data_IF_383816555797
#
_entry.id   IF_383816555797
#
_cell.length_a   1.000
_cell.length_b   1.000
_cell.length_c   1.000
_cell.angle_alpha   90.00
_cell.angle_beta   90.00
_cell.angle_gamma   90.00
#
_symmetry.space_group_name_H-M   'P 1'
#
loop_
_entity.id
_entity.type
_entity.pdbx_description
1 polymer ?
#
# COMPACT_ATOMS: atom_id res chain seq x y z
N UNK A 1 -9.82 -9.69 -5.92
CA UNK A 1 -10.11 -8.69 -5.34
C UNK A 1 -11.35 -7.60 -5.84
N UNK A 2 -12.33 -7.11 -4.84
CA UNK A 2 -13.37 -6.49 -4.84
C UNK A 2 -13.69 -5.40 -4.10
N UNK A 3 -13.77 -3.97 -5.33
CA UNK A 3 -13.65 -2.97 -4.21
C UNK A 3 -15.55 -2.45 -4.14
N UNK A 4 -15.28 -2.39 -2.96
CA UNK A 4 -16.87 -2.33 -2.14
C UNK A 4 -17.02 -0.95 -1.72
N UNK A 5 -15.77 -0.12 -2.30
CA UNK A 5 -16.12 1.54 -2.04
C UNK A 5 -17.41 2.16 -2.77
N UNK A 6 -18.26 2.94 -1.68
CA UNK A 6 -19.41 3.50 -1.59
C UNK A 6 -19.39 5.17 -1.61
N UNK A 7 -18.75 5.45 -1.35
CA UNK A 7 -18.54 6.82 -0.92
C UNK A 7 -17.51 7.80 -1.44
N UNK A 8 -16.49 6.93 -2.76
CA UNK A 8 -15.21 7.75 -3.23
C UNK A 8 -14.90 7.50 -5.06
N UNK A 9 -15.96 6.89 -5.44
CA UNK A 9 -16.30 6.15 -6.53
C UNK A 9 -14.39 6.05 -7.47
N UNK A 10 -13.68 5.49 -6.81
CA UNK A 10 -12.43 5.47 -7.63
C UNK A 10 -11.93 4.62 -7.39
N UNK A 11 -11.54 4.64 -8.58
CA UNK A 11 -10.45 3.36 -9.08
C UNK A 11 -8.86 3.07 -8.08
N UNK A 12 -8.97 1.62 -7.97
CA UNK A 12 -7.87 1.02 -6.98
C UNK A 12 -6.50 0.41 -7.69
N UNK A 13 -5.11 1.09 -8.15
CA UNK A 13 -4.22 0.91 -8.72
C UNK A 13 -3.61 0.06 -8.05
N UNK A 14 -4.39 -1.67 -8.14
CA UNK A 14 -3.31 -2.38 -7.34
C UNK A 14 -1.69 -2.87 -7.87
N UNK A 15 -0.51 -2.84 -6.85
CA UNK A 15 0.43 -3.53 -7.46
C UNK A 15 1.04 -4.40 -6.77
N UNK A 16 1.72 -5.20 -7.04
CA UNK A 16 2.01 -6.55 -6.65
C UNK A 16 4.07 -6.20 -6.83
N UNK A 17 4.69 -6.47 -5.83
CA UNK A 17 6.16 -6.44 -5.78
C UNK A 17 6.93 -7.81 -6.36
N UNK A 18 8.17 -8.09 -6.83
CA UNK A 18 8.22 -9.24 -6.94
C UNK A 18 7.76 -10.22 -8.65
N UNK A 19 6.68 -9.95 -8.55
CA UNK A 19 5.65 -10.30 -9.75
C UNK A 19 5.23 -9.98 -10.65
N UNK A 20 4.63 -10.62 -11.84
CA UNK A 20 4.06 -10.10 -12.80
C UNK A 20 3.12 -11.05 -12.65
N UNK A 21 1.43 -10.45 -13.06
CA UNK A 21 0.25 -11.49 -12.65
C UNK A 21 -0.66 -11.10 -14.15
N UNK A 22 -0.94 -12.57 -14.15
CA UNK A 22 -2.22 -12.29 -15.33
C UNK A 22 -4.04 -11.73 -14.95
N UNK A 23 -3.76 -10.73 -15.84
CA UNK A 23 -5.20 -10.74 -15.29
C UNK A 23 -6.52 -11.61 -16.12
N UNK A 24 -7.28 -12.62 -15.73
CA UNK A 24 -8.09 -13.29 -15.85
C UNK A 24 -8.83 -12.80 -15.92
N UNK A 25 -9.68 -11.63 -15.31
CA UNK A 25 -10.97 -11.28 -15.10
C UNK A 25 -11.34 -9.88 -14.83
N UNK A 26 -11.91 -8.91 -15.18
CA UNK A 26 -12.11 -7.76 -14.59
C UNK A 26 -13.13 -7.16 -15.12
N UNK A 27 -14.11 -6.22 -13.90
CA UNK A 27 -15.39 -6.12 -14.46
C UNK A 27 -15.74 -5.26 -13.31
N UNK A 28 -16.79 -4.19 -14.01
CA UNK A 28 -17.82 -3.48 -12.62
C UNK A 28 -19.22 -4.17 -13.00
N UNK A 29 -19.71 -4.42 -11.51
CA UNK A 29 -20.48 -5.01 -11.16
C UNK A 29 -21.73 -3.94 -10.72
N UNK A 30 -21.29 -3.19 -10.04
CA UNK A 30 -22.50 -2.14 -9.98
C UNK A 30 -22.60 -1.66 -8.16
N UNK A 31 -22.97 -0.42 -7.52
CA UNK A 31 -23.32 -0.16 -6.64
C UNK A 31 -23.95 -1.09 -5.84
N UNK A 32 -23.24 -1.45 -4.52
CA UNK A 32 -23.47 -2.60 -2.57
C UNK A 32 -23.19 -3.69 -3.38
N UNK A 33 -21.99 -3.68 -4.25
CA UNK A 33 -20.99 -5.33 -4.76
C UNK A 33 -20.35 -5.44 -3.66
N UNK A 34 -20.23 -7.33 -3.47
CA UNK A 34 -19.93 -7.51 -2.02
C UNK A 34 -19.05 -8.74 -2.62
N UNK A 35 -18.12 -9.40 -1.59
CA UNK A 35 -17.17 -10.42 -2.20
C UNK A 35 -17.86 -11.18 -2.46
N UNK A 36 -18.95 -11.27 -1.75
CA UNK A 36 -19.82 -12.60 -1.91
C UNK A 36 -20.62 -13.01 -3.07
N UNK A 37 -21.29 -11.39 -3.67
CA UNK A 37 -21.72 -11.22 -5.23
C UNK A 37 -20.47 -11.52 -5.82
N UNK A 38 -19.86 -11.37 -5.75
CA UNK A 38 -18.70 -11.55 -7.01
C UNK A 38 -18.49 -13.32 -7.10
N UNK A 39 -18.45 -13.94 -5.99
CA UNK A 39 -17.95 -15.11 -5.24
C UNK A 39 -19.24 -15.97 -6.23
N UNK A 40 -20.40 -15.38 -6.16
CA UNK A 40 -21.37 -16.35 -6.28
C UNK A 40 -21.84 -16.34 -8.18
N UNK A 41 -20.93 -15.10 -8.11
CA UNK A 41 -21.29 -15.03 -9.75
C UNK A 41 -20.23 -15.55 -10.50
N UNK A 42 -18.72 -16.08 -9.44
CA UNK A 42 -17.59 -16.79 -10.27
C UNK A 42 -18.45 -18.50 -10.09
N UNK A 43 -19.12 -18.96 -8.91
CA UNK A 43 -19.37 -20.10 -8.88
C UNK A 43 -20.31 -20.50 -10.11
N UNK A 44 -21.59 -19.79 -10.23
CA UNK A 44 -22.17 -19.98 -11.39
C UNK A 44 -21.87 -19.59 -12.77
N UNK A 45 -20.41 -19.56 -13.34
CA UNK A 45 -19.71 -19.18 -14.13
C UNK A 45 -19.87 -18.14 -15.33
N UNK A 46 -20.69 -17.18 -14.16
CA UNK A 46 -21.37 -15.74 -14.46
C UNK A 46 -20.33 -15.22 -14.86
N UNK A 47 -18.83 -15.13 -14.95
CA UNK A 47 -17.37 -14.65 -14.88
C UNK A 47 -16.91 -15.64 -15.96
N UNK A 48 -16.57 -14.20 -17.22
CA UNK A 48 -15.98 -15.01 -18.31
C UNK A 48 -14.30 -14.76 -18.00
N UNK A 49 -13.37 -15.67 -18.15
CA UNK A 49 -12.31 -16.31 -17.56
C UNK A 49 -11.28 -16.57 -18.54
N UNK A 50 -10.31 -15.06 -18.95
CA UNK A 50 -9.67 -15.34 -19.70
C UNK A 50 -7.96 -16.06 -19.03
N UNK A 51 -8.33 -17.52 -19.88
CA UNK A 51 -7.43 -18.33 -19.07
C UNK A 51 -5.56 -19.04 -19.56
N UNK A 52 -6.08 -18.55 -21.38
CA UNK A 52 -5.28 -18.75 -22.21
C UNK A 52 -4.84 -17.16 -23.07
N UNK A 53 -3.42 -16.91 -22.81
CA UNK A 53 -2.95 -15.58 -23.02
C UNK A 53 -3.59 -14.41 -22.45
N UNK A 54 -3.56 -14.80 -21.44
CA UNK A 54 -3.98 -13.15 -20.53
C UNK A 54 -2.95 -12.41 -20.52
N UNK A 55 -3.12 -11.01 -20.11
CA UNK A 55 -2.24 -10.03 -20.49
C UNK A 55 -1.61 -9.92 -19.07
N UNK A 56 -0.41 -9.71 -19.15
CA UNK A 56 0.79 -9.55 -17.85
C UNK A 56 1.19 -8.57 -17.90
N UNK A 57 0.66 -8.51 -16.28
CA UNK A 57 0.89 -6.84 -15.83
C UNK A 57 1.92 -7.18 -14.39
N UNK A 58 2.22 -6.00 -13.78
CA UNK A 58 2.19 -6.04 -12.61
C UNK A 58 1.64 -4.80 -11.60
N UNK A 59 0.22 -4.17 -12.18
CA UNK A 59 -0.30 -3.40 -11.93
C UNK A 59 -1.68 -3.06 -12.81
N UNK A 60 -2.52 -2.89 -11.68
CA UNK A 60 -3.99 -2.67 -12.64
C UNK A 60 -4.63 -1.80 -12.16
N UNK A 61 -5.44 -1.18 -12.69
CA UNK A 61 -7.06 -0.24 -11.96
C UNK A 61 -8.03 -1.07 -11.77
N UNK A 62 -8.31 -1.83 -10.72
CA UNK A 62 -9.56 -2.24 -10.36
C UNK A 62 -10.28 -1.27 -10.41
N UNK A 63 -11.02 -1.52 -10.92
CA UNK A 63 -12.26 -0.66 -10.99
C UNK A 63 -13.80 -0.26 -9.90
N UNK A 64 -14.10 1.09 -9.48
CA UNK A 64 -14.81 0.79 -8.26
C UNK A 64 -16.48 0.56 -8.92
N UNK A 65 -17.09 -0.29 -7.40
CA UNK A 65 -17.80 -1.24 -7.75
C UNK A 65 -17.93 -2.45 -8.67
N UNK A 66 -16.54 -3.09 -8.52
CA UNK A 66 -16.25 -4.24 -9.50
C UNK A 66 -15.32 -5.00 -8.92
N UNK A 67 -14.43 -5.78 -9.26
CA UNK A 67 -13.67 -6.58 -9.33
C UNK A 67 -12.10 -6.93 -10.24
N UNK A 68 -11.33 -7.56 -10.19
CA UNK A 68 -10.34 -8.16 -10.99
C UNK A 68 -9.86 -9.28 -10.31
N UNK A 69 -9.75 -10.45 -10.65
CA UNK A 69 -8.86 -11.98 -10.61
C UNK A 69 -7.96 -11.72 -11.84
N UNK A 70 -6.80 -12.04 -10.74
CA UNK A 70 -5.60 -12.36 -11.00
C UNK A 70 -4.75 -13.43 -10.64
N UNK A 71 -3.85 -14.11 -11.56
CA UNK A 71 -3.35 -15.17 -11.03
C UNK A 71 -1.94 -14.82 -11.70
N UNK A 72 -1.25 -15.32 -10.26
CA UNK A 72 0.33 -15.25 -10.43
C UNK A 72 1.20 -16.76 -10.39
N UNK A 73 2.56 -16.92 -10.55
CA UNK A 73 3.00 -18.29 -10.02
C UNK A 73 4.16 -17.54 -9.29
N UNK A 74 3.88 -18.41 -8.27
CA UNK A 74 4.86 -18.30 -6.71
C UNK A 74 6.18 -18.95 -6.67
N UNK A 75 6.65 -18.14 -7.79
CA UNK A 75 8.30 -18.74 -8.22
C UNK A 75 9.47 -18.01 -7.50
N UNK A 76 9.08 -16.93 -6.67
CA UNK A 76 10.12 -16.04 -6.19
C UNK A 76 10.21 -15.91 -4.55
N UNK A 77 11.18 -16.67 -3.71
CA UNK A 77 10.77 -16.71 -2.29
C UNK A 77 11.06 -14.96 -1.54
N UNK A 78 10.21 -14.73 -0.97
CA UNK A 78 10.64 -13.30 -0.23
C UNK A 78 9.24 -13.35 0.61
N UNK A 79 9.40 -11.55 0.25
CA UNK A 79 8.11 -10.73 1.30
C UNK A 79 7.60 -10.10 0.20
N UNK A 80 6.95 -9.64 -0.38
CA UNK A 80 6.31 -9.32 -1.52
C UNK A 80 5.14 -8.42 -1.02
N UNK A 81 4.95 -6.85 -0.96
CA UNK A 81 3.85 -6.03 -1.04
C UNK A 81 2.91 -5.94 -1.92
N UNK A 82 2.22 -5.95 -1.81
CA UNK A 82 0.42 -5.77 -2.81
C UNK A 82 -0.58 -4.80 -1.95
N UNK A 83 -0.23 -4.12 -2.56
CA UNK A 83 -0.96 -2.85 -2.21
C UNK A 83 -1.54 -1.71 -3.42
N UNK A 84 -2.62 -1.09 -2.85
CA UNK A 84 -2.73 0.28 -3.85
C UNK A 84 -1.57 1.59 -4.17
N UNK A 85 -1.69 1.75 -5.18
CA UNK A 85 -0.69 2.51 -5.34
C UNK A 85 -0.96 4.18 -5.09
N UNK A 86 -2.08 4.51 -4.86
CA UNK A 86 -2.66 5.61 -4.27
C UNK A 86 -1.65 5.90 -2.41
N UNK A 87 -0.50 6.66 -2.30
CA UNK A 87 0.04 6.81 -1.29
C UNK A 87 -1.17 6.59 0.30
N UNK A 88 -2.10 8.05 0.09
CA UNK A 88 -2.96 7.67 0.97
C UNK A 88 -3.59 6.43 1.35
N UNK A 89 -4.06 5.63 0.38
CA UNK A 89 -4.98 4.79 0.59
C UNK A 89 -4.11 3.48 1.10
N UNK A 90 -2.47 3.38 0.41
CA UNK A 90 -1.56 2.39 1.01
C UNK A 90 -1.63 2.88 2.51
N UNK A 91 -1.28 4.00 2.97
CA UNK A 91 -0.79 4.71 4.65
C UNK A 91 -1.92 4.12 5.28
N UNK A 92 -3.13 4.19 4.42
CA UNK A 92 -4.78 3.69 5.37
C UNK A 92 -5.08 2.53 5.56
N UNK A 93 -3.86 1.45 4.84
CA UNK A 93 -3.83 0.26 5.42
C UNK A 93 -4.18 -0.39 3.84
N UNK A 94 -4.80 -0.12 2.86
CA UNK A 94 -4.51 -1.30 2.07
C UNK A 94 -3.60 -1.18 1.12
N UNK A 95 -2.94 -2.35 1.74
CA UNK A 95 -1.77 -3.35 1.83
C UNK A 95 -1.87 -4.84 2.22
N UNK A 96 -1.02 -5.24 1.99
CA UNK A 96 -0.87 -6.52 2.52
C UNK A 96 0.49 -6.98 1.98
N UNK A 97 1.12 -8.27 2.70
CA UNK A 97 2.52 -8.59 2.42
C UNK A 97 2.20 -10.30 2.24
N UNK A 98 2.80 -10.75 0.86
CA UNK A 98 2.53 -12.00 0.70
C UNK A 98 4.12 -12.58 0.98
N UNK A 99 4.13 -13.98 1.84
CA UNK A 99 5.62 -14.36 2.19
C UNK A 99 5.16 -15.16 1.46
N UNK A 100 6.08 -15.91 0.75
CA UNK A 100 6.72 -16.61 -0.09
C UNK A 100 7.95 -17.66 -0.30
N UNK A 101 7.98 -19.43 -0.02
CA UNK A 101 8.73 -19.71 0.41
C UNK A 101 9.28 -19.51 2.19
N UNK A 102 9.95 -20.52 2.83
CA UNK A 102 10.63 -20.19 3.96
C UNK A 102 11.34 -19.02 4.15
N UNK A 103 12.08 -19.13 4.83
CA UNK A 103 13.15 -17.93 5.06
C UNK A 103 14.67 -18.11 4.85
N UNK A 104 14.59 -19.76 4.63
CA UNK A 104 15.55 -20.51 3.72
C UNK A 104 16.25 -20.27 2.54
N UNK A 105 14.95 -20.29 1.88
CA UNK A 105 14.36 -19.90 0.40
C UNK A 105 15.13 -18.79 -0.03
N UNK A 106 14.43 -17.36 0.80
CA UNK A 106 14.84 -16.42 0.40
C UNK A 106 16.57 -15.61 0.07
N UNK A 107 16.59 -15.14 -0.91
CA UNK A 107 17.77 -14.70 -1.23
C UNK A 107 18.39 -13.73 0.28
N UNK A 108 19.81 -13.82 0.70
CA UNK A 108 20.67 -13.39 1.32
C UNK A 108 19.98 -11.62 0.95
N UNK A 109 20.61 -10.89 1.98
CA UNK A 109 20.53 -9.70 1.83
C UNK A 109 21.92 -9.34 1.47
N UNK A 110 22.23 -8.25 0.54
CA UNK A 110 24.02 -8.08 0.17
C UNK A 110 24.82 -7.26 1.22
N UNK A 111 26.13 -7.88 1.43
CA UNK A 111 26.55 -7.09 1.63
C UNK A 111 26.60 -5.55 1.93
N UNK A 112 26.80 -5.11 3.57
CA UNK A 112 26.41 -3.68 4.19
C UNK A 112 24.91 -3.44 4.20
N UNK A 113 23.80 -4.09 3.84
CA UNK A 113 22.39 -3.76 3.76
C UNK A 113 22.25 -4.05 4.95
N UNK A 114 21.51 -2.11 5.42
CA UNK A 114 20.90 -1.60 6.43
C UNK A 114 20.02 -2.74 7.35
N UNK A 115 20.26 -2.99 9.01
CA UNK A 115 19.39 -3.62 9.34
C UNK A 115 18.77 -3.10 10.73
N UNK A 116 17.53 -3.56 10.82
CA UNK A 116 17.11 -2.36 11.98
C UNK A 116 17.33 -2.12 13.29
N UNK A 117 17.77 -0.66 13.38
CA UNK A 117 18.69 0.23 14.45
C UNK A 117 20.20 0.65 13.90
N UNK A 118 20.20 -0.33 12.91
CA UNK A 118 21.46 0.61 11.77
C UNK A 118 21.11 1.70 11.13
N UNK A 119 20.12 2.19 10.50
CA UNK A 119 19.57 3.44 10.56
C UNK A 119 20.13 5.03 11.07
N UNK A 120 20.88 5.86 10.64
CA UNK A 120 21.89 6.77 11.53
C UNK A 120 20.67 7.89 11.26
N UNK A 121 19.39 7.69 12.02
CA UNK A 121 18.58 8.31 12.93
C UNK A 121 19.22 8.74 14.43
N UNK A 122 20.55 9.43 14.65
CA UNK A 122 20.85 9.39 16.04
C UNK A 122 19.90 10.89 16.40
N UNK A 123 18.71 10.58 16.88
CA UNK A 123 17.92 11.44 17.12
C UNK A 123 18.55 12.30 18.48
N UNK A 124 19.89 11.82 18.54
CA UNK A 124 20.98 12.89 19.42
C UNK A 124 21.73 13.98 18.46
N UNK A 125 22.12 13.34 17.26
CA UNK A 125 22.88 14.18 16.15
C UNK A 125 21.91 15.63 15.83
N UNK A 126 20.73 15.27 15.20
CA UNK A 126 19.92 15.96 14.98
C UNK A 126 19.55 17.09 16.49
N UNK A 127 19.33 16.60 17.69
CA UNK A 127 18.71 17.83 18.00
C UNK A 127 19.80 18.57 18.19
N UNK A 128 21.35 18.07 18.31
CA UNK A 128 22.43 18.77 18.57
C UNK A 128 22.95 19.56 17.35
N UNK A 129 22.19 19.64 16.21
CA UNK A 129 22.31 20.32 14.73
C UNK A 129 21.15 21.31 15.42
N UNK A 130 20.29 20.91 15.77
CA UNK A 130 19.35 21.87 16.04
C UNK A 130 19.64 22.98 16.95
N UNK A 131 20.59 22.88 18.07
CA UNK A 131 20.81 23.59 18.83
C UNK A 131 22.16 24.33 18.72
N UNK A 132 22.79 23.72 17.33
CA UNK A 132 24.03 24.59 16.68
C UNK A 132 23.97 25.96 16.32
N UNK A 133 22.61 25.56 15.75
CA UNK A 133 21.88 25.86 14.40
C UNK A 133 21.10 27.12 14.76
N UNK A 134 21.13 28.28 15.55
CA UNK A 134 20.24 29.59 16.08
C UNK A 134 20.53 29.76 17.66
N UNK A 135 21.25 30.84 17.73
CA UNK A 135 20.52 32.01 18.77
C UNK A 135 19.58 32.78 19.00
N UNK A 136 18.29 31.74 19.05
CA UNK A 136 17.35 32.46 18.99
C UNK A 136 16.98 31.73 20.53
N UNK A 137 16.58 33.62 20.93
CA UNK A 137 16.37 33.71 22.64
C UNK A 137 15.14 33.19 22.79
N UNK A 138 15.24 32.04 23.92
CA UNK A 138 14.32 30.70 24.21
C UNK A 138 12.82 31.60 24.71
N UNK A 139 12.96 33.02 24.85
CA UNK A 139 11.46 33.69 25.22
C UNK A 139 10.85 33.70 24.41
N UNK A 140 11.40 34.04 23.18
CA UNK A 140 10.31 34.14 21.58
C UNK A 140 9.50 32.91 21.39
N UNK A 141 10.25 31.76 21.05
CA UNK A 141 9.68 30.68 20.87
C UNK A 141 8.67 30.04 21.75
N UNK A 142 8.54 30.48 22.97
CA UNK A 142 7.55 30.13 24.15
C UNK A 142 6.18 31.25 23.82
N UNK A 143 6.26 32.44 23.70
CA UNK A 143 5.28 33.63 22.96
C UNK A 143 4.73 33.07 21.94
N UNK A 144 5.49 32.48 20.61
CA UNK A 144 4.54 32.25 19.13
C UNK A 144 3.85 30.93 19.48
N UNK A 145 4.61 29.81 20.09
CA UNK A 145 3.79 28.61 20.82
C UNK A 145 2.41 28.45 21.46
N UNK A 146 2.52 29.76 22.29
CA UNK A 146 1.29 29.59 23.31
C UNK A 146 0.22 30.37 22.65
N UNK A 147 0.69 31.78 21.17
CA UNK A 147 -0.85 31.87 20.79
C UNK A 147 -1.49 30.85 19.60
N UNK A 148 0.13 30.28 18.79
CA UNK A 148 -0.89 29.01 18.02
C UNK A 148 -1.69 27.97 18.35
N UNK A 149 -1.50 27.50 19.94
CA UNK A 149 -1.88 27.16 20.28
C UNK A 149 -3.35 27.25 20.88
N UNK A 150 -3.82 28.69 21.26
CA UNK A 150 -4.75 28.98 21.34
C UNK A 150 -6.16 29.49 19.93
N UNK A 151 -5.05 29.46 19.14
CA UNK A 151 -6.02 29.48 17.79
C UNK A 151 -6.49 28.51 17.43
N UNK A 152 -5.69 27.13 17.60
CA UNK A 152 -6.14 25.59 17.10
C UNK A 152 -7.72 25.60 18.13
N UNK A 153 -7.48 25.87 19.38
CA UNK A 153 -8.53 24.87 20.40
C UNK A 153 -9.97 26.03 19.88
N UNK A 154 -9.92 27.02 18.94
CA UNK A 154 -11.14 27.86 18.82
C UNK A 154 -11.64 27.41 17.58
N UNK A 155 -11.27 26.39 16.70
CA UNK A 155 -12.15 25.72 15.78
C UNK A 155 -12.29 24.20 15.62
#
# INVERSE_FOLDING_TARGET
>A
MVDISVTREQDHPIHIHGYKFYVVAMDIVGLNVTLDIVREMNEQGKIQKKLVNATAKDTISVPNAGYAIIRFITDNPGFWLFHCHVSNHMELGMSLVFQVGNYGDMAAPPPNFPKCGSSFYNVEEEILKQNSSGHINKQIFNLVFLLFSMIICLF
#
